data_IF_877604940267
#
_entry.id   IF_877604940267
#
_cell.length_a   1.000
_cell.length_b   1.000
_cell.length_c   1.000
_cell.angle_alpha   90.00
_cell.angle_beta   90.00
_cell.angle_gamma   90.00
#
_symmetry.space_group_name_H-M   'P 1'
#
loop_
_entity.id
_entity.type
_entity.pdbx_description
1 polymer ?
#
# COMPACT_ATOMS: atom_id res chain seq x y z
N UNK A 1 -17.97 15.22 6.16
CA UNK A 1 -15.95 15.18 6.66
C UNK A 1 -15.45 14.57 7.11
N UNK A 2 -15.80 13.57 7.96
CA UNK A 2 -14.77 11.88 7.68
C UNK A 2 -14.89 10.94 6.61
N UNK A 3 -15.94 11.18 5.60
CA UNK A 3 -16.12 10.73 4.52
C UNK A 3 -14.98 11.27 3.58
N UNK A 4 -14.75 11.80 3.76
CA UNK A 4 -13.93 12.64 2.84
C UNK A 4 -12.02 12.63 3.07
N UNK A 5 -11.90 12.22 4.30
CA UNK A 5 -10.75 11.71 4.88
C UNK A 5 -10.35 9.94 4.13
N UNK A 6 -11.55 9.26 4.44
CA UNK A 6 -11.50 8.14 3.83
C UNK A 6 -11.51 8.07 2.65
N UNK A 7 -11.93 9.13 1.62
CA UNK A 7 -12.03 8.95 0.04
C UNK A 7 -10.52 9.29 -0.09
N UNK A 8 -9.93 10.42 0.56
CA UNK A 8 -8.16 10.69 0.58
C UNK A 8 -7.58 9.43 0.62
N UNK A 9 -7.84 8.83 1.76
CA UNK A 9 -7.08 7.26 1.97
C UNK A 9 -6.74 6.47 0.80
N UNK A 10 -8.11 6.23 0.62
CA UNK A 10 -8.71 5.51 -0.62
C UNK A 10 -7.96 5.68 -1.82
N UNK A 11 -7.68 7.18 -2.14
CA UNK A 11 -7.17 7.70 -3.67
C UNK A 11 -5.80 7.48 -3.61
N UNK A 12 -4.77 7.60 -2.41
CA UNK A 12 -3.33 7.57 -1.97
C UNK A 12 -2.94 6.30 -2.00
N UNK A 13 -3.87 5.34 -1.29
CA UNK A 13 -3.31 3.92 -1.27
C UNK A 13 -3.45 3.81 -2.69
N UNK A 14 -4.83 4.06 -3.74
CA UNK A 14 -4.71 3.74 -4.97
C UNK A 14 -3.06 4.09 -6.21
N UNK A 15 -2.92 5.25 -5.32
CA UNK A 15 -1.60 5.95 -6.54
C UNK A 15 -0.42 5.63 -6.02
N UNK A 16 -0.41 5.06 -4.97
CA UNK A 16 0.91 4.52 -4.78
C UNK A 16 0.90 2.72 -5.18
N UNK A 17 -0.03 2.25 -5.47
CA UNK A 17 -0.37 0.92 -6.43
C UNK A 17 0.31 1.57 -7.70
N UNK A 18 -0.35 2.59 -8.05
CA UNK A 18 0.22 2.70 -9.68
C UNK A 18 1.48 2.70 -9.83
N UNK A 19 2.06 3.98 -8.69
CA UNK A 19 3.58 4.41 -8.55
C UNK A 19 3.97 3.61 -8.48
N UNK A 20 3.98 1.68 -7.88
CA UNK A 20 4.58 0.89 -7.69
C UNK A 20 4.58 0.18 -8.92
N UNK A 21 4.03 -0.21 -9.51
CA UNK A 21 3.88 -0.80 -11.22
C UNK A 21 4.81 0.21 -12.36
N UNK A 22 4.50 1.67 -11.89
CA UNK A 22 5.43 2.08 -13.01
C UNK A 22 6.85 2.14 -12.91
N UNK A 23 7.40 2.54 -11.39
CA UNK A 23 8.49 2.68 -10.92
C UNK A 23 9.73 1.48 -11.03
N UNK A 24 8.62 -0.08 -10.86
CA UNK A 24 9.23 -1.43 -10.83
C UNK A 24 9.75 -1.70 -12.63
N UNK A 25 8.53 -1.24 -13.50
CA UNK A 25 8.54 -1.32 -14.63
C UNK A 25 9.54 -0.35 -15.91
N UNK A 26 9.91 0.81 -14.91
CA UNK A 26 10.42 1.20 -15.60
C UNK A 26 12.18 1.25 -15.26
N UNK A 27 12.53 0.51 -13.81
CA UNK A 27 13.58 -0.14 -13.37
C UNK A 27 13.93 -1.64 -14.47
N UNK A 28 13.03 -2.19 -14.90
CA UNK A 28 12.80 -3.70 -15.79
C UNK A 28 13.47 -2.95 -17.11
N UNK A 29 12.76 -1.60 -17.50
CA UNK A 29 12.77 -1.30 -18.79
C UNK A 29 14.74 -1.11 -18.74
N UNK A 30 15.30 -0.10 -18.07
CA UNK A 30 16.41 0.33 -17.91
C UNK A 30 17.38 -0.73 -17.35
N UNK A 31 17.11 -1.89 -16.82
CA UNK A 31 18.12 -3.07 -16.62
C UNK A 31 18.37 -4.22 -17.95
N UNK A 32 17.16 -3.99 -18.74
CA UNK A 32 17.05 -4.77 -20.08
C UNK A 32 18.10 -3.37 -21.50
N UNK A 33 17.98 -2.07 -20.99
CA UNK A 33 18.81 -1.53 -21.88
C UNK A 33 20.27 -1.52 -21.36
N UNK A 34 20.57 -1.68 -20.21
CA UNK A 34 21.71 -1.47 -19.66
C UNK A 34 22.63 -2.44 -19.27
N UNK A 35 22.55 -3.92 -19.51
CA UNK A 35 22.93 -5.18 -19.04
C UNK A 35 23.07 -4.86 -17.78
N UNK A 36 22.80 -3.96 -16.82
CA UNK A 36 23.17 -3.87 -15.74
C UNK A 36 22.13 -4.46 -14.70
N UNK A 37 23.24 -5.71 -14.14
CA UNK A 37 21.12 -6.47 -12.98
C UNK A 37 21.05 -5.85 -12.12
N UNK A 38 21.94 -4.88 -11.28
CA UNK A 38 21.97 -4.41 -10.05
C UNK A 38 20.41 -3.33 -10.22
N UNK A 39 19.90 -2.93 -11.51
CA UNK A 39 18.84 -2.44 -11.66
C UNK A 39 17.86 -3.31 -11.38
N UNK A 40 17.43 -4.79 -11.85
CA UNK A 40 16.52 -5.40 -11.21
C UNK A 40 16.70 -5.76 -10.00
N UNK A 41 17.61 -6.00 -8.87
CA UNK A 41 18.19 -5.79 -7.69
C UNK A 41 16.90 -4.38 -7.32
N UNK A 42 17.38 -3.37 -7.58
CA UNK A 42 16.69 -1.57 -6.91
C UNK A 42 15.51 -1.84 -7.26
N UNK A 43 14.42 -2.57 -8.16
CA UNK A 43 13.58 -2.71 -8.21
C UNK A 43 12.47 -3.12 -6.58
N UNK A 44 13.59 -3.92 -6.04
CA UNK A 44 12.96 -4.25 -4.43
C UNK A 44 12.49 -2.70 -3.51
N UNK A 45 13.74 -2.08 -3.64
CA UNK A 45 13.40 -0.69 -3.06
C UNK A 45 11.64 -0.38 -3.03
N UNK A 46 11.47 0.06 -4.15
CA UNK A 46 10.64 1.38 -4.35
C UNK A 46 9.15 -0.17 -4.04
N UNK A 47 9.22 -1.25 -4.71
CA UNK A 47 8.71 -2.39 -4.25
C UNK A 47 8.38 -2.48 -2.56
N UNK A 48 9.26 -2.83 -2.12
CA UNK A 48 8.98 -2.96 -0.32
C UNK A 48 8.30 -1.54 0.31
N UNK A 49 8.76 -0.07 0.05
CA UNK A 49 8.53 1.27 0.16
C UNK A 49 6.78 1.06 0.46
N UNK A 50 6.73 1.12 -1.22
CA UNK A 50 4.87 1.33 -1.11
C UNK A 50 4.18 0.01 -1.13
N UNK A 51 4.36 -0.98 -0.63
CA UNK A 51 3.72 -2.04 0.31
C UNK A 51 3.79 -1.50 1.70
N UNK A 52 5.04 -1.49 2.48
CA UNK A 52 4.75 -0.76 3.65
C UNK A 52 3.60 0.50 3.62
N UNK A 53 4.12 1.59 2.96
CA UNK A 53 2.90 2.82 2.79
C UNK A 53 1.48 2.24 2.18
N UNK A 54 1.20 1.58 1.73
CA UNK A 54 0.36 1.05 1.31
C UNK A 54 -0.97 0.43 2.99
N UNK A 55 -0.09 -0.36 3.34
CA UNK A 55 -0.45 -0.91 4.12
C UNK A 55 -0.42 -0.07 5.59
N UNK A 56 -0.20 1.09 5.75
CA UNK A 56 -0.44 2.23 6.05
C UNK A 56 -1.47 3.23 6.11
N UNK A 57 -2.18 2.98 4.72
CA UNK A 57 -2.56 3.96 4.12
C UNK A 57 -4.49 3.34 4.54
N UNK A 58 -3.99 2.13 4.19
CA UNK A 58 -5.53 0.74 4.32
C UNK A 58 -5.40 0.94 6.10
N UNK A 59 -4.56 0.62 6.87
CA UNK A 59 -5.14 0.49 8.18
C UNK A 59 -5.77 1.71 9.21
N UNK A 60 -5.16 3.26 8.12
CA UNK A 60 -5.52 4.65 8.46
C UNK A 60 -6.62 4.73 7.70
N UNK A 61 -7.64 4.36 6.82
CA UNK A 61 -8.86 4.29 6.21
C UNK A 61 -9.67 3.29 7.54
N UNK A 62 -9.16 2.23 7.62
CA UNK A 62 -9.92 0.78 8.48
C UNK A 62 -10.16 2.03 10.00
N UNK A 63 -9.09 2.84 10.68
CA UNK A 63 -9.51 3.71 11.55
C UNK A 63 -10.67 5.01 11.26
N UNK A 64 -10.65 5.64 10.31
CA UNK A 64 -11.58 6.65 9.94
C UNK A 64 -12.80 5.76 9.79
N UNK A 65 -13.21 4.46 9.38
CA UNK A 65 -14.24 4.08 8.83
C UNK A 65 -14.87 3.72 10.63
N UNK A 66 -13.79 3.21 11.17
CA UNK A 66 -14.64 2.38 12.54
C UNK A 66 -14.87 4.08 13.21
N UNK A 67 -14.11 5.08 12.99
CA UNK A 67 -14.52 6.51 13.62
C UNK A 67 -16.06 6.97 13.37
N UNK A 68 -16.12 6.92 11.94
CA UNK A 68 -17.50 6.82 11.34
C UNK A 68 -18.28 6.53 11.75
N UNK A 69 -18.45 5.29 11.61
CA UNK A 69 -19.37 3.93 12.73
C UNK A 69 -19.66 4.31 13.88
N UNK A 70 -19.12 5.13 14.66
CA UNK A 70 -19.12 5.46 16.04
C UNK A 70 -20.11 6.90 16.04
N UNK A 71 -19.61 7.86 15.39
CA UNK A 71 -20.09 9.36 15.32
C UNK A 71 -21.87 9.50 14.64
N UNK A 72 -21.60 8.58 13.34
CA UNK A 72 -22.83 8.35 12.92
C UNK A 72 -24.43 7.96 13.82
N UNK A 73 -23.61 7.57 15.27
CA UNK A 73 -24.77 6.86 16.04
C UNK A 73 -25.27 7.94 17.07
N UNK A 74 -24.49 8.73 17.19
CA UNK A 74 -24.53 9.64 18.50
C UNK A 74 -26.25 10.71 17.69
N UNK A 75 -26.23 11.58 19.06
CA UNK A 75 -27.48 12.26 18.59
C UNK A 75 -26.51 13.82 18.14
N UNK A 76 -26.85 14.65 17.71
CA UNK A 76 -26.35 15.85 16.86
C UNK A 76 -25.92 16.81 18.15
N UNK A 77 -26.10 16.99 19.05
CA UNK A 77 -25.51 17.39 20.54
C UNK A 77 -24.84 16.90 20.78
N UNK A 78 -23.86 15.61 20.49
CA UNK A 78 -23.26 15.35 21.24
C UNK A 78 -22.20 14.96 20.41
N UNK A 79 -22.30 15.63 18.55
CA UNK A 79 -20.96 15.53 17.79
C UNK A 79 -19.82 16.18 17.99
N UNK A 80 -18.69 15.86 18.85
CA UNK A 80 -17.61 17.03 18.67
C UNK A 80 -16.83 17.01 17.67
N UNK A 81 -17.21 16.62 16.43
CA UNK A 81 -16.15 16.55 15.28
C UNK A 81 -14.73 16.43 14.94
N UNK A 82 -14.52 15.76 16.62
CA UNK A 82 -12.65 15.25 16.18
C UNK A 82 -12.45 14.39 15.31
N UNK A 83 -11.43 14.57 14.99
CA UNK A 83 -10.72 13.39 14.21
C UNK A 83 -10.00 12.38 14.74
N UNK A 84 -10.09 12.65 16.37
CA UNK A 84 -8.90 11.54 17.10
C UNK A 84 -9.73 10.14 16.93
N UNK A 85 -8.97 9.25 15.98
CA UNK A 85 -8.64 8.00 15.85
C UNK A 85 -8.73 6.79 17.25
N UNK A 86 -7.95 7.35 18.26
CA UNK A 86 -7.39 6.58 19.12
C UNK A 86 -8.70 5.83 19.65
N UNK A 87 -9.86 6.41 20.20
CA UNK A 87 -10.81 6.07 20.77
C UNK A 87 -11.62 4.71 20.18
N UNK A 88 -11.11 4.38 18.55
CA UNK A 88 -11.24 3.34 17.93
C UNK A 88 -9.85 2.10 17.51
N UNK A 89 -8.75 3.05 17.91
CA UNK A 89 -7.75 2.04 17.61
C UNK A 89 -7.64 0.52 18.24
N UNK A 90 -8.16 0.26 19.27
CA UNK A 90 -8.43 -1.30 19.61
C UNK A 90 -9.69 -1.81 18.44
N UNK A 91 -9.78 -1.53 17.59
CA UNK A 91 -11.48 -2.15 16.99
C UNK A 91 -10.66 -2.60 15.31
N UNK A 92 -9.53 -2.01 15.23
CA UNK A 92 -8.97 -2.07 13.94
C UNK A 92 -7.92 -2.51 14.04
N UNK A 93 -7.21 -3.74 13.04
CA UNK A 93 -5.87 -4.39 13.30
C UNK A 93 -4.89 -3.23 12.86
N UNK A 94 -3.50 -4.09 13.67
CA UNK A 94 -2.26 -3.81 13.33
C UNK A 94 -1.83 -3.35 12.25
N UNK A 95 -0.98 -2.40 12.02
CA UNK A 95 -0.67 -1.74 11.09
C UNK A 95 0.35 -2.88 10.03
N UNK A 96 1.20 -3.98 10.58
CA UNK A 96 1.64 -5.28 10.19
C UNK A 96 0.41 -5.62 9.38
N UNK A 97 -0.65 -6.34 10.23
CA UNK A 97 -1.92 -7.18 9.77
C UNK A 97 -2.37 -6.68 8.86
N UNK A 98 -2.66 -4.87 8.01
CA UNK A 98 -3.23 -4.24 7.31
C UNK A 98 -1.92 -4.82 5.98
N UNK A 99 -0.71 -4.88 6.19
CA UNK A 99 0.43 -5.41 4.44
C UNK A 99 -0.27 -6.74 4.68
N UNK A 100 -0.41 -7.39 5.41
CA UNK A 100 -0.99 -8.55 4.61
C UNK A 100 -1.97 -9.14 4.94
N UNK A 101 -3.36 -7.84 4.39
CA UNK A 101 -4.21 -8.62 4.37
C UNK A 101 -4.46 -8.87 2.65
N UNK A 102 -5.77 -9.60 2.27
CA UNK A 102 -5.95 -10.50 1.06
C UNK A 102 -5.67 -9.37 -0.34
N UNK A 103 -5.88 -8.19 0.01
CA UNK A 103 -6.03 -6.92 -0.88
C UNK A 103 -4.73 -6.72 -1.46
N UNK A 104 -3.46 -6.35 -0.52
CA UNK A 104 -2.51 -6.32 -0.63
C UNK A 104 -1.81 -7.10 -0.80
N UNK A 105 -1.86 -8.24 -0.10
CA UNK A 105 -1.01 -10.20 -0.40
C UNK A 105 -1.32 -10.27 -1.89
N UNK A 106 -2.22 -9.88 -2.47
CA UNK A 106 -2.79 -10.42 -3.97
C UNK A 106 -1.83 -9.12 -4.75
N UNK A 107 -2.20 -8.03 -4.86
CA UNK A 107 -1.27 -6.96 -5.52
C UNK A 107 0.60 -7.17 -5.46
N UNK A 108 0.33 -6.86 -4.68
CA UNK A 108 1.96 -6.61 -4.16
C UNK A 108 2.50 -8.21 -4.25
N UNK A 109 2.31 -9.34 -3.69
CA UNK A 109 2.29 -10.87 -3.97
C UNK A 109 2.43 -10.83 -5.47
N UNK A 110 1.98 -10.43 -6.41
CA UNK A 110 1.76 -10.87 -7.86
C UNK A 110 3.12 -9.65 -8.40
N UNK A 111 3.64 -8.27 -7.98
CA UNK A 111 4.68 -7.82 -8.40
C UNK A 111 5.53 -8.33 -7.70
N UNK A 112 5.74 -8.92 -6.44
CA UNK A 112 7.14 -9.14 -5.89
C UNK A 112 7.17 -10.52 -6.97
N UNK A 113 5.65 -11.93 -7.52
CA UNK A 113 6.40 -13.01 -8.29
C UNK A 113 7.33 -11.73 -9.82
N UNK A 114 6.66 -10.94 -10.14
CA UNK A 114 7.07 -10.28 -11.35
C UNK A 114 8.90 -10.31 -11.22
N UNK A 115 8.91 -9.34 -10.48
CA UNK A 115 10.68 -9.62 -9.85
C UNK A 115 11.45 -10.43 -9.82
N UNK A 116 10.99 -11.63 -9.31
CA UNK A 116 11.45 -12.45 -9.30
C UNK A 116 11.76 -13.27 -10.09
N UNK A 117 10.68 -13.21 -10.67
CA UNK A 117 10.90 -14.25 -12.67
C UNK A 117 12.04 -13.23 -13.08
N UNK A 118 11.90 -12.34 -13.40
CA UNK A 118 12.84 -11.16 -14.04
C UNK A 118 13.94 -11.59 -13.30
N UNK A 119 14.21 -11.55 -12.08
CA UNK A 119 15.69 -11.61 -11.78
C UNK A 119 16.05 -13.22 -12.07
N UNK A 120 15.31 -14.06 -12.14
CA UNK A 120 15.58 -15.52 -12.46
C UNK A 120 15.95 -15.99 -14.30
N UNK A 121 15.53 -15.23 -14.60
CA UNK A 121 15.11 -14.69 -16.55
C UNK A 121 17.34 -14.27 -16.76
N UNK A 122 17.13 -12.99 -15.72
CA UNK A 122 18.39 -12.63 -16.27
C UNK A 122 19.76 -13.27 -15.97
N UNK A 123 19.68 -14.08 -14.16
CA UNK A 123 20.37 -14.89 -14.04
C UNK A 123 20.82 -16.00 -15.08
N UNK A 124 19.59 -16.76 -15.76
CA UNK A 124 19.45 -17.45 -16.70
C UNK A 124 20.52 -17.45 -18.20
N UNK A 125 20.36 -16.45 -18.55
CA UNK A 125 20.60 -15.74 -20.18
C UNK A 125 22.46 -15.13 -20.00
N UNK A 126 23.11 -15.33 -18.54
CA UNK A 126 24.43 -15.08 -18.57
C UNK A 126 25.29 -16.60 -18.33
N UNK A 127 24.50 -17.61 -18.49
CA UNK A 127 25.25 -19.05 -18.75
C UNK A 127 25.09 -18.93 -20.30
#
# INVERSE_FOLDING_TARGET
MIQGVVNRLSSNSFFLKGWSVTLVSALFALAAGNSQKYFTCLAFFPFIAFWVLDGYFLRQECLFRKLFDRVRKLPANEIDFSMDTSIVRRRVASWFCAMFSTTLRIFHGMIFVVIILVLMSSMILEK
#
